data_IF_461735733180
#
_entry.id   IF_461735733180
#
_cell.length_a   1.000
_cell.length_b   1.000
_cell.length_c   1.000
_cell.angle_alpha   90.00
_cell.angle_beta   90.00
_cell.angle_gamma   90.00
#
_symmetry.space_group_name_H-M   'P 1'
#
loop_
_entity.id
_entity.type
_entity.pdbx_description
1 polymer ?
#
# COMPACT_ATOMS: atom_id res chain seq x y z
N UNK A 1 -13.85 14.59 28.12
CA UNK A 1 -12.31 13.77 28.62
C UNK A 1 -11.36 14.95 27.59
N UNK A 2 -10.17 15.14 28.65
CA UNK A 2 -8.95 16.19 27.55
C UNK A 2 -8.23 14.96 27.67
N UNK A 3 -7.97 15.61 25.69
CA UNK A 3 -7.32 14.97 24.74
C UNK A 3 -5.96 14.90 25.66
N UNK A 4 -5.43 13.61 26.15
CA UNK A 4 -3.99 13.62 26.89
C UNK A 4 -2.93 13.94 25.68
N UNK A 5 -2.44 14.71 25.30
CA UNK A 5 -1.37 14.78 24.50
C UNK A 5 -0.17 13.71 24.40
N UNK A 6 -0.31 13.35 22.65
CA UNK A 6 0.18 12.26 22.32
C UNK A 6 1.61 12.04 22.56
N UNK A 7 2.46 11.15 23.19
CA UNK A 7 3.53 11.84 24.13
C UNK A 7 4.68 12.08 22.40
N UNK A 8 5.50 12.63 22.78
CA UNK A 8 6.17 13.13 21.23
C UNK A 8 6.87 12.14 21.06
N UNK A 9 7.43 10.97 21.53
CA UNK A 9 7.92 9.58 21.24
C UNK A 9 7.46 8.93 20.45
N UNK A 10 6.01 8.61 20.53
CA UNK A 10 4.86 7.45 20.25
C UNK A 10 4.96 7.71 18.42
N UNK A 11 4.40 9.11 18.35
CA UNK A 11 4.06 9.08 16.92
C UNK A 11 4.80 8.85 16.06
N UNK A 12 6.47 9.72 15.99
CA UNK A 12 7.44 8.78 14.83
C UNK A 12 7.94 7.65 14.76
N UNK A 13 7.44 6.83 16.18
CA UNK A 13 8.01 5.41 16.08
C UNK A 13 6.70 4.42 15.59
N UNK A 14 5.40 5.34 15.83
CA UNK A 14 4.09 4.43 14.92
C UNK A 14 4.20 4.59 13.35
N UNK A 15 4.93 6.10 12.92
CA UNK A 15 4.80 6.47 11.73
C UNK A 15 5.98 5.81 11.21
N UNK A 16 7.10 5.57 11.48
CA UNK A 16 7.95 4.39 11.12
C UNK A 16 7.55 2.82 11.00
N UNK A 17 6.98 2.24 11.69
CA UNK A 17 6.53 1.21 11.58
C UNK A 17 5.30 1.16 10.52
N UNK A 18 4.99 2.20 10.46
CA UNK A 18 3.80 1.77 9.06
C UNK A 18 3.86 1.92 7.75
N UNK A 19 4.91 2.81 7.48
CA UNK A 19 5.54 2.93 6.84
C UNK A 19 6.74 1.46 6.35
N UNK A 20 7.17 0.98 7.37
CA UNK A 20 7.83 -0.76 7.04
C UNK A 20 6.58 -1.71 6.73
N UNK A 21 5.36 -0.93 7.88
CA UNK A 21 4.05 -2.09 7.14
C UNK A 21 3.74 -2.21 5.65
N UNK A 22 3.66 -0.67 5.09
CA UNK A 22 3.22 -0.40 4.14
C UNK A 22 4.50 -1.32 2.95
N UNK A 23 5.68 -0.84 3.03
CA UNK A 23 6.61 -1.76 2.12
C UNK A 23 6.42 -3.27 2.22
N UNK A 24 6.36 -3.79 3.39
CA UNK A 24 6.13 -5.02 3.61
C UNK A 24 5.00 -5.83 2.73
N UNK A 25 3.31 -4.98 2.70
CA UNK A 25 2.68 -5.11 1.80
C UNK A 25 2.93 -5.03 0.84
N UNK A 26 4.04 -4.04 0.18
CA UNK A 26 3.82 -4.08 -1.41
C UNK A 26 4.93 -5.08 -1.99
N UNK A 27 5.89 -5.74 -1.08
CA UNK A 27 6.88 -6.90 -0.69
C UNK A 27 6.18 -8.13 -1.05
N UNK A 28 5.30 -8.31 -0.09
CA UNK A 28 4.48 -9.79 -0.35
C UNK A 28 3.64 -9.83 -1.69
N UNK A 29 2.99 -8.00 -2.10
CA UNK A 29 2.27 -8.61 -3.47
C UNK A 29 3.29 -9.15 -4.52
N UNK A 30 4.45 -8.23 -4.49
CA UNK A 30 5.88 -8.25 -5.48
C UNK A 30 6.26 -10.03 -5.79
N UNK A 31 6.46 -10.23 -4.56
CA UNK A 31 6.79 -11.68 -4.68
C UNK A 31 5.49 -12.52 -4.60
N UNK A 32 4.63 -12.36 -4.94
CA UNK A 32 2.76 -13.07 -5.34
C UNK A 32 3.08 -13.87 -3.63
N UNK A 33 3.29 -13.82 -2.44
CA UNK A 33 3.38 -14.33 -1.22
C UNK A 33 1.74 -13.94 -0.62
N UNK A 34 0.80 -14.86 -0.77
CA UNK A 34 -0.47 -14.30 -0.80
C UNK A 34 -0.50 -14.51 0.62
N UNK A 35 -0.35 -15.63 1.30
CA UNK A 35 0.01 -15.84 2.71
C UNK A 35 0.64 -14.80 3.93
N UNK A 36 1.73 -14.32 2.92
CA UNK A 36 2.82 -13.72 4.15
C UNK A 36 1.60 -11.87 4.00
N UNK A 37 1.30 -11.44 2.47
CA UNK A 37 0.50 -10.45 2.63
C UNK A 37 -0.69 -10.31 3.00
N UNK A 38 -1.00 -11.07 3.46
CA UNK A 38 -2.75 -11.63 3.93
C UNK A 38 -2.27 -11.61 5.88
N UNK A 39 -1.46 -11.97 6.36
CA UNK A 39 -0.75 -11.71 7.55
C UNK A 39 -0.46 -10.44 7.81
N UNK A 40 -0.29 -9.82 6.72
CA UNK A 40 -0.25 -8.14 7.27
C UNK A 40 -1.58 -7.63 8.07
N UNK A 41 -2.60 -8.11 7.68
CA UNK A 41 -4.12 -7.82 7.91
C UNK A 41 -4.57 -7.96 9.15
N UNK A 42 -5.20 -7.52 9.86
CA UNK A 42 -5.94 -7.80 10.88
C UNK A 42 -6.63 -8.88 10.43
N UNK A 43 -7.19 -9.62 11.32
CA UNK A 43 -8.47 -10.52 11.18
C UNK A 43 -9.68 -9.88 10.37
N UNK A 44 -9.91 -8.97 10.56
CA UNK A 44 -11.28 -8.75 9.79
C UNK A 44 -10.89 -7.16 9.28
N UNK A 45 -9.58 -6.78 8.83
CA UNK A 45 -9.21 -5.97 7.85
C UNK A 45 -9.87 -5.94 6.52
N UNK A 46 -9.74 -5.18 5.72
CA UNK A 46 -10.18 -4.99 4.27
C UNK A 46 -9.32 -4.83 3.34
N UNK A 47 -9.38 -4.83 1.98
CA UNK A 47 -8.63 -4.49 0.74
C UNK A 47 -10.30 -4.32 -0.17
N UNK A 48 -9.33 -2.98 -0.91
CA UNK A 48 -10.50 -2.78 -2.13
C UNK A 48 -8.87 -2.51 -3.04
N UNK A 49 -9.41 -3.66 -4.48
CA UNK A 49 -8.65 -3.74 -5.48
C UNK A 49 -8.31 -2.42 -6.37
N UNK A 50 -7.80 -2.63 -7.36
CA UNK A 50 -7.52 -1.36 -7.94
C UNK A 50 -8.97 -1.12 -9.02
N UNK A 51 -9.79 -2.48 -9.18
CA UNK A 51 -10.92 -2.57 -10.03
C UNK A 51 -12.00 -2.15 -9.34
N UNK A 52 -11.80 -1.92 -7.80
CA UNK A 52 -13.06 -1.40 -6.96
C UNK A 52 -13.48 -2.61 -5.87
N UNK A 53 -13.25 -3.93 -6.33
CA UNK A 53 -13.37 -5.37 -5.88
C UNK A 53 -12.83 -5.09 -4.47
N UNK A 54 -13.97 -5.48 -3.12
CA UNK A 54 -13.61 -5.37 -1.99
C UNK A 54 -13.39 -7.19 -1.72
N UNK A 55 -12.80 -6.97 -0.58
CA UNK A 55 -12.66 -8.43 -0.22
C UNK A 55 -12.16 -8.07 1.60
N UNK A 56 -12.92 -8.84 2.12
CA UNK A 56 -13.24 -8.45 3.49
C UNK A 56 -12.63 -9.67 4.38
N UNK A 57 -11.61 -9.73 5.13
CA UNK A 57 -11.01 -10.52 6.19
C UNK A 57 -9.79 -11.34 5.79
N UNK A 58 -9.11 -11.24 6.53
CA UNK A 58 -7.62 -12.05 6.04
C UNK A 58 -8.14 -13.33 5.74
N UNK A 59 -8.37 -14.32 5.85
CA UNK A 59 -8.99 -15.18 5.57
C UNK A 59 -9.49 -15.20 3.86
N UNK A 60 -10.35 -14.32 3.62
CA UNK A 60 -10.69 -14.29 2.23
C UNK A 60 -9.67 -13.50 1.36
N UNK A 61 -8.67 -12.41 2.08
CA UNK A 61 -7.65 -11.98 1.61
C UNK A 61 -6.85 -12.92 0.83
N UNK A 62 -6.47 -13.69 1.50
CA UNK A 62 -5.54 -15.04 1.23
C UNK A 62 -6.04 -15.95 0.37
N UNK A 63 -7.17 -16.50 0.69
CA UNK A 63 -7.67 -16.91 -1.01
C UNK A 63 -7.94 -16.26 -1.80
N UNK A 64 -8.29 -15.38 -1.96
CA UNK A 64 -8.72 -14.11 -3.05
C UNK A 64 -6.88 -14.22 -3.73
N UNK A 65 -6.30 -14.02 -3.09
CA UNK A 65 -4.75 -13.79 -3.93
C UNK A 65 -4.23 -14.90 -4.47
N UNK A 66 -4.60 -15.86 -3.55
CA UNK A 66 -3.92 -16.83 -3.90
C UNK A 66 -4.21 -17.43 -5.23
N UNK A 67 -6.13 -17.56 -5.72
CA UNK A 67 -6.01 -17.43 -6.80
C UNK A 67 -5.90 -16.42 -8.07
N UNK A 68 -5.58 -15.51 -7.46
CA UNK A 68 -4.79 -13.97 -8.12
C UNK A 68 -3.69 -14.44 -8.74
N UNK A 69 -2.94 -14.80 -8.11
CA UNK A 69 -1.78 -14.70 -8.40
C UNK A 69 -1.04 -16.53 -9.21
N UNK A 70 -2.33 -17.32 -8.77
CA UNK A 70 -2.06 -18.80 -9.80
C UNK A 70 -2.41 -18.40 -11.09
N UNK A 71 -3.51 -17.78 -11.52
CA UNK A 71 -3.84 -17.87 -12.71
C UNK A 71 -3.69 -16.31 -13.41
N UNK A 72 -2.57 -15.23 -12.79
CA UNK A 72 -2.66 -13.68 -13.81
C UNK A 72 -1.05 -13.71 -13.15
N UNK A 73 -0.22 -13.10 -14.43
CA UNK A 73 0.83 -12.48 -14.22
C UNK A 73 0.72 -11.21 -13.48
N UNK A 74 1.13 -11.04 -12.43
CA UNK A 74 0.54 -9.20 -11.81
C UNK A 74 1.43 -8.95 -11.73
N UNK A 75 1.35 -7.42 -12.10
CA UNK A 75 1.97 -6.39 -12.43
C UNK A 75 2.59 -5.71 -11.01
N UNK A 76 4.31 -5.69 -10.68
CA UNK A 76 4.96 -5.10 -9.83
C UNK A 76 4.76 -4.21 -9.21
N UNK A 77 4.44 -3.66 -7.86
CA UNK A 77 4.49 -2.25 -7.25
C UNK A 77 5.54 -1.36 -7.21
N UNK A 78 5.63 -0.68 -7.75
CA UNK A 78 6.35 0.58 -6.82
C UNK A 78 5.57 1.44 -6.17
N UNK A 79 5.74 1.99 -5.03
CA UNK A 79 5.09 3.30 -3.95
C UNK A 79 5.91 4.28 -3.46
N UNK A 80 5.20 5.07 -3.26
CA UNK A 80 6.38 6.41 -3.05
C UNK A 80 4.63 7.04 -1.62
N UNK A 81 5.56 6.94 -0.37
CA UNK A 81 4.93 7.35 0.82
C UNK A 81 4.46 8.78 0.52
N UNK A 82 3.09 9.18 0.22
CA UNK A 82 2.82 11.06 0.57
C UNK A 82 2.64 11.94 1.95
N UNK A 83 2.42 10.97 2.91
CA UNK A 83 2.31 11.39 4.09
C UNK A 83 1.50 10.06 5.21
N UNK A 84 2.00 9.85 6.33
CA UNK A 84 1.91 9.19 7.93
C UNK A 84 1.18 9.84 8.68
N UNK A 85 0.24 9.76 9.40
CA UNK A 85 -0.07 10.36 10.62
C UNK A 85 -0.17 9.64 11.80
N UNK A 86 -0.44 9.50 13.09
CA UNK A 86 -1.34 9.02 14.25
C UNK A 86 -2.66 9.88 14.11
N UNK A 87 -3.54 8.79 14.38
CA UNK A 87 -5.14 9.51 14.48
C UNK A 87 -5.26 9.32 15.97
N UNK A 88 -5.03 8.68 16.05
CA UNK A 88 -5.48 8.23 17.55
C UNK A 88 -3.92 7.13 17.87
N UNK A 89 -3.90 6.87 19.46
CA UNK A 89 -2.39 6.53 19.72
C UNK A 89 -2.69 4.67 19.25
N UNK A 90 -3.75 4.34 18.95
CA UNK A 90 -3.70 3.05 18.71
C UNK A 90 -3.70 3.03 16.77
N UNK A 91 -4.12 4.15 16.37
CA UNK A 91 -4.70 4.30 14.56
C UNK A 91 -3.51 5.33 13.60
N UNK A 92 -3.30 4.49 12.29
CA UNK A 92 -2.24 5.46 12.01
C UNK A 92 -2.76 5.64 10.69
N UNK A 93 -2.55 6.62 9.85
CA UNK A 93 -3.32 6.69 8.08
C UNK A 93 -2.46 7.21 7.23
N UNK A 94 -1.48 6.32 6.32
CA UNK A 94 -0.73 6.49 5.70
C UNK A 94 -1.53 6.69 3.85
N UNK A 95 -1.02 7.42 3.28
CA UNK A 95 -1.06 7.69 2.16
C UNK A 95 0.01 7.79 1.11
N UNK A 96 0.06 7.34 -0.02
CA UNK A 96 0.87 6.84 -0.83
C UNK A 96 0.46 7.02 -2.59
N UNK A 97 1.38 7.19 -3.46
CA UNK A 97 0.97 6.98 -4.30
C UNK A 97 1.96 6.18 -5.12
N UNK A 98 1.32 5.03 -5.90
CA UNK A 98 1.69 3.84 -6.77
C UNK A 98 2.01 3.83 -8.60
N UNK A 99 3.03 2.82 -8.63
CA UNK A 99 3.13 3.00 -10.41
C UNK A 99 3.07 1.08 -9.79
N UNK A 100 2.72 0.76 -11.22
CA UNK A 100 2.56 -0.69 -11.68
C UNK A 100 3.82 -0.69 -13.04
N UNK A 101 4.65 -1.77 -12.78
CA UNK A 101 5.85 -2.39 -13.29
C UNK A 101 5.10 -4.14 -14.20
N UNK A 102 4.61 -3.58 -15.09
CA UNK A 102 4.11 -5.25 -15.66
C UNK A 102 5.20 -6.37 -15.85
N UNK A 103 4.80 -7.04 -15.38
CA UNK A 103 5.72 -8.21 -16.01
C UNK A 103 6.59 -8.65 -17.10
N UNK A 104 7.90 -8.98 -16.73
CA UNK A 104 8.99 -8.27 -17.79
C UNK A 104 8.89 -7.50 -18.59
N UNK A 105 8.69 -6.73 -17.79
CA UNK A 105 8.90 -5.02 -18.56
C UNK A 105 9.74 -4.88 -17.02
N UNK A 106 10.42 -3.57 -17.52
CA UNK A 106 11.20 -2.48 -16.27
C UNK A 106 10.68 -0.95 -16.60
N UNK A 107 9.77 -0.80 -17.57
CA UNK A 107 9.18 0.97 -16.69
C UNK A 107 7.86 0.44 -16.28
N UNK A 108 7.33 1.68 -16.27
CA UNK A 108 5.83 2.02 -15.67
C UNK A 108 5.23 1.49 -16.67
N UNK A 109 3.77 1.19 -16.21
CA UNK A 109 2.46 1.25 -17.04
C UNK A 109 1.55 2.66 -16.59
N UNK A 110 1.71 3.84 -17.03
CA UNK A 110 1.51 5.27 -16.73
C UNK A 110 -0.46 5.00 -16.62
N UNK A 111 -0.88 4.04 -17.69
CA UNK A 111 -2.11 4.00 -17.27
C UNK A 111 -2.93 3.19 -16.40
N UNK A 112 -2.19 2.54 -15.79
CA UNK A 112 -2.37 2.39 -14.05
C UNK A 112 -1.95 2.74 -12.82
N UNK A 113 -1.62 4.25 -12.86
CA UNK A 113 -0.99 4.56 -11.73
C UNK A 113 -2.37 4.77 -10.89
N UNK A 114 -1.98 4.86 -9.25
CA UNK A 114 -2.46 4.58 -8.29
C UNK A 114 -2.79 5.21 -6.98
N UNK A 115 -3.41 5.48 -6.27
CA UNK A 115 -3.46 5.82 -5.11
C UNK A 115 -3.58 4.99 -4.13
N UNK A 116 -2.97 4.68 -3.35
CA UNK A 116 -2.87 3.96 -1.76
C UNK A 116 -3.19 4.22 -0.67
N UNK A 117 -4.42 4.03 0.06
CA UNK A 117 -4.62 4.30 1.86
C UNK A 117 -4.50 3.27 2.22
N UNK A 118 -4.12 3.32 3.35
CA UNK A 118 -3.84 2.34 4.03
C UNK A 118 -4.27 2.56 5.59
N UNK A 119 -5.22 2.18 6.05
CA UNK A 119 -5.09 2.15 7.67
C UNK A 119 -5.08 1.32 8.62
N UNK A 120 -3.89 1.27 9.45
CA UNK A 120 -3.68 0.47 10.25
C UNK A 120 -3.61 0.68 12.37
N UNK A 121 -3.61 -0.31 12.46
CA UNK A 121 -4.28 -0.36 13.80
C UNK A 121 -3.22 -1.34 14.40
N UNK A 122 -2.99 -0.78 15.71
CA UNK A 122 -2.05 -1.11 17.15
C UNK A 122 -2.55 -2.58 17.44
N UNK A 123 -1.76 -3.78 17.27
CA UNK A 123 -2.54 -5.16 18.00
C UNK A 123 -1.71 -5.56 18.84
N UNK A 124 -1.63 -5.25 20.00
CA UNK A 124 -0.53 -6.13 20.98
C UNK A 124 0.81 -5.12 20.28
N UNK A 125 2.17 -5.95 20.56
CA UNK A 125 3.10 -4.90 19.81
C UNK A 125 3.20 -5.23 18.55
N UNK A 126 2.36 -5.32 17.82
CA UNK A 126 2.39 -4.77 15.91
C UNK A 126 1.47 -4.21 15.67
N UNK A 127 1.77 -3.92 14.44
CA UNK A 127 0.79 -3.16 13.51
C UNK A 127 0.39 -3.90 12.75
N UNK A 128 -1.25 -3.61 11.97
CA UNK A 128 -1.57 -4.37 10.98
C UNK A 128 -3.05 -3.35 10.27
N UNK A 129 -2.93 -3.94 9.00
CA UNK A 129 -4.00 -3.30 8.05
C UNK A 129 -4.99 -3.81 8.49
N UNK A 130 -5.86 -2.00 8.65
CA UNK A 130 -7.22 -2.37 8.75
C UNK A 130 -7.99 -1.93 7.46
N UNK A 131 -7.23 -1.27 6.78
CA UNK A 131 -8.03 -1.05 5.33
C UNK A 131 -6.85 -0.70 4.31
N UNK A 132 -6.73 -1.54 3.57
CA UNK A 132 -5.85 -0.97 2.14
C UNK A 132 -6.65 -0.79 1.02
N UNK A 133 -6.62 0.41 0.50
CA UNK A 133 -7.45 0.48 -0.82
C UNK A 133 -6.84 1.25 -2.12
N UNK A 134 -6.37 0.71 -3.18
CA UNK A 134 -6.13 1.00 -4.33
C UNK A 134 -7.27 1.42 -5.06
N UNK A 135 -6.89 2.78 -5.30
CA UNK A 135 -7.79 3.84 -6.31
C UNK A 135 -7.44 4.41 -7.88
N UNK A 136 -7.68 4.38 -8.66
CA UNK A 136 -6.90 4.75 -9.86
C UNK A 136 -6.70 6.59 -10.18
N UNK A 137 -5.67 6.28 -10.51
CA UNK A 137 -5.60 7.88 -10.28
C UNK A 137 -5.65 8.02 -12.17
N UNK A 138 -6.66 8.48 -11.99
CA UNK A 138 -7.13 9.04 -13.80
C UNK A 138 -6.88 10.02 -14.45
N UNK A 139 -6.98 10.94 -13.64
CA UNK A 139 -6.98 12.47 -13.77
C UNK A 139 -7.54 12.97 -15.06
N UNK A 140 -8.75 12.46 -14.71
CA UNK A 140 -10.01 12.65 -16.40
C UNK A 140 -9.79 14.20 -16.69
N UNK A 141 -9.38 14.14 -17.98
CA UNK A 141 -9.00 15.30 -18.74
C UNK A 141 -7.60 16.05 -18.36
N UNK A 142 -6.56 15.49 -17.84
CA UNK A 142 -5.39 16.13 -17.09
C UNK A 142 -4.37 15.31 -17.24
N UNK A 143 -3.75 15.45 -18.95
CA UNK A 143 -2.77 14.41 -19.17
C UNK A 143 -1.43 15.09 -18.57
N UNK A 144 -1.30 16.14 -18.35
CA UNK A 144 -0.44 17.16 -17.26
C UNK A 144 0.00 15.97 -16.12
N UNK A 145 -1.24 16.05 -15.63
CA UNK A 145 -1.68 15.49 -14.07
C UNK A 145 -0.61 13.92 -14.12
N UNK A 146 -0.99 13.05 -15.17
CA UNK A 146 -0.39 12.14 -15.70
C UNK A 146 0.58 12.04 -15.83
N UNK A 147 1.42 12.44 -16.55
CA UNK A 147 2.91 12.75 -16.99
C UNK A 147 3.82 12.96 -15.77
N UNK A 148 3.44 14.42 -15.06
CA UNK A 148 4.03 14.32 -13.45
C UNK A 148 3.75 12.88 -12.72
N UNK A 149 2.70 12.62 -12.26
CA UNK A 149 2.94 11.61 -11.66
C UNK A 149 3.70 10.23 -11.79
N UNK A 150 3.97 9.95 -13.55
CA UNK A 150 4.09 9.25 -13.83
C UNK A 150 6.05 9.68 -13.67
N UNK A 151 6.43 10.58 -13.64
CA UNK A 151 7.61 10.99 -14.22
C UNK A 151 8.31 10.73 -12.35
N UNK A 152 7.10 11.37 -11.88
CA UNK A 152 8.21 10.86 -10.01
C UNK A 152 8.10 9.56 -9.78
N UNK A 153 7.05 8.68 -9.79
CA UNK A 153 7.22 7.40 -10.11
C UNK A 153 8.70 6.51 -10.65
N UNK A 154 9.01 7.08 -11.97
CA UNK A 154 9.42 6.72 -12.28
C UNK A 154 11.14 7.01 -11.98
N UNK A 155 11.82 8.18 -11.02
CA UNK A 155 12.72 8.70 -10.05
C UNK A 155 12.58 7.53 -8.82
N UNK A 156 11.32 7.22 -8.44
CA UNK A 156 11.08 6.01 -7.14
C UNK A 156 11.80 4.98 -7.48
N UNK A 157 11.23 4.84 -8.91
CA UNK A 157 11.50 3.02 -9.52
C UNK A 157 13.30 3.16 -9.85
N UNK A 158 13.29 4.19 -10.34
CA UNK A 158 15.26 3.65 -10.22
C UNK A 158 16.25 3.99 -9.11
N UNK A 159 15.48 5.21 -7.78
CA UNK A 159 16.31 4.83 -6.53
C UNK A 159 16.40 3.30 -6.26
N UNK A 160 14.69 2.96 -5.95
CA UNK A 160 14.95 1.64 -5.77
C UNK A 160 15.69 0.53 -6.30
N UNK A 161 15.63 0.42 -7.75
CA UNK A 161 16.53 -0.45 -8.23
C UNK A 161 18.59 -0.20 -8.09
N UNK A 162 18.96 1.19 -7.73
CA UNK A 162 19.63 1.40 -7.14
C UNK A 162 20.57 0.95 -5.96
N UNK A 163 19.14 0.82 -4.73
CA UNK A 163 19.18 0.23 -3.54
C UNK A 163 19.60 -1.61 -3.34
N UNK A 164 19.37 -2.27 -4.83
CA UNK A 164 19.32 -3.21 -4.79
C UNK A 164 20.96 -3.73 -5.55
#
# INVERSE_FOLDING_TARGET
MPDKPLSHGAAPAAEREVRALYDEVLRCWNERNAGEFARCFSRNGNMVGFDGSPVDGQENIEEHLTEVFRSHPTAAYIGKVRGVRLLSPGVVLLRAVAGMVPPGKSDLNPAVNTIHTLVAASEGSRWRVELFQSTPAAFHGRPAAVDALTAELRQELEQHQLRQ
#
